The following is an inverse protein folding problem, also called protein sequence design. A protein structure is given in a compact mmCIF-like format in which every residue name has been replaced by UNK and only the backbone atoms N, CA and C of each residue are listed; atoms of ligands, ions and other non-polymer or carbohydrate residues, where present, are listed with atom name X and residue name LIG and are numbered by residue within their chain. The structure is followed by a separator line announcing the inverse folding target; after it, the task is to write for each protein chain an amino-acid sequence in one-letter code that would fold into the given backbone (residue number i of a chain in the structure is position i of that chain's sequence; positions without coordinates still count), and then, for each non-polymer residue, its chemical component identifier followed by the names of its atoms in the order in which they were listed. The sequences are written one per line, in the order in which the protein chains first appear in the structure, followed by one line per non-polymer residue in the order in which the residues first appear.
data_IF_042699262435
#
_entry.id   IF_042699262435
#
_cell.length_a   1.000
_cell.length_b   1.000
_cell.length_c   1.000
_cell.angle_alpha   90.00
_cell.angle_beta   90.00
_cell.angle_gamma   90.00
#
_symmetry.space_group_name_H-M   'P 1'
#
loop_
_entity.id
_entity.type
_entity.pdbx_description
1 polymer ?
#
# COMPACT_ATOMS: atom_id res chain seq x y z
N UNK A 1 4.29 39.21 -1.30
CA UNK A 1 4.30 37.31 -0.53
C UNK A 1 3.90 36.50 -1.86
N UNK A 2 2.55 36.84 -2.46
CA UNK A 2 1.93 36.06 -3.55
C UNK A 2 3.60 36.30 -4.93
N UNK A 3 3.97 37.23 -5.14
CA UNK A 3 5.06 37.26 -5.70
C UNK A 3 6.56 36.62 -4.95
N UNK A 4 6.77 36.30 -4.24
CA UNK A 4 7.70 35.33 -3.70
C UNK A 4 7.41 33.60 -3.47
N UNK A 5 5.95 33.35 -3.07
CA UNK A 5 5.52 32.26 -3.66
C UNK A 5 5.35 31.71 -4.81
N UNK A 6 5.42 32.57 -5.83
CA UNK A 6 5.14 32.29 -7.36
C UNK A 6 6.86 32.10 -7.95
N UNK A 7 7.66 32.93 -7.14
CA UNK A 7 8.94 32.97 -7.48
C UNK A 7 9.55 31.68 -7.13
N UNK A 8 9.08 31.15 -5.87
CA UNK A 8 9.65 29.76 -5.04
C UNK A 8 8.92 28.91 -6.30
N UNK A 9 9.56 28.64 -7.10
CA UNK A 9 8.98 27.34 -8.06
C UNK A 9 8.93 26.34 -6.91
N UNK A 10 7.33 25.86 -7.16
CA UNK A 10 6.68 25.23 -6.38
C UNK A 10 7.50 23.51 -7.01
N UNK A 11 8.24 23.12 -6.49
CA UNK A 11 9.17 21.73 -6.94
C UNK A 11 9.07 21.20 -5.07
N UNK A 12 9.02 20.29 -5.27
CA UNK A 12 8.81 20.06 -3.61
C UNK A 12 9.89 19.75 -2.96
N UNK A 13 11.33 19.77 -3.78
CA UNK A 13 12.51 19.98 -3.08
C UNK A 13 12.97 21.32 -2.62
N UNK A 14 12.63 22.23 -3.28
CA UNK A 14 12.96 23.62 -3.13
C UNK A 14 11.83 24.30 -1.54
N UNK A 15 10.80 24.17 -1.86
CA UNK A 15 9.76 23.89 -0.35
C UNK A 15 10.28 23.19 0.78
N UNK A 16 10.91 21.61 0.76
CA UNK A 16 11.45 21.23 1.44
C UNK A 16 12.38 21.84 2.22
N UNK A 17 13.85 22.52 1.39
CA UNK A 17 14.69 23.02 2.19
C UNK A 17 14.24 24.37 2.63
N UNK A 18 12.83 24.80 1.99
CA UNK A 18 12.52 26.12 2.97
C UNK A 18 11.41 25.87 4.54
N UNK A 19 11.33 24.50 4.65
CA UNK A 19 10.37 24.43 5.49
C UNK A 19 11.52 23.91 6.87
N UNK A 20 12.70 23.56 6.76
CA UNK A 20 13.51 22.94 7.56
C UNK A 20 13.96 24.08 8.75
N UNK A 21 13.71 25.43 8.38
CA UNK A 21 13.96 26.36 9.19
C UNK A 21 13.74 27.51 9.54
N UNK A 22 12.23 27.73 9.30
CA UNK A 22 11.21 28.41 9.08
C UNK A 22 9.81 28.40 8.67
N UNK A 23 9.43 27.21 9.05
CA UNK A 23 7.91 27.27 8.56
C UNK A 23 6.59 27.70 9.84
N UNK A 24 7.16 27.58 10.84
CA UNK A 24 6.27 27.58 12.34
C UNK A 24 5.59 28.98 12.39
N UNK A 25 6.31 30.39 11.78
CA UNK A 25 5.54 31.52 11.49
C UNK A 25 5.01 32.10 10.08
N UNK A 26 5.14 31.88 9.07
CA UNK A 26 5.18 31.69 7.89
C UNK A 26 4.21 31.07 7.29
N UNK A 27 3.46 29.80 7.86
CA UNK A 27 2.41 28.87 7.83
C UNK A 27 0.95 29.41 8.15
N UNK A 28 1.17 30.26 9.20
CA UNK A 28 -0.05 31.33 9.96
C UNK A 28 -0.27 32.28 9.18
N UNK A 29 0.11 32.37 7.86
CA UNK A 29 -0.20 33.56 7.48
C UNK A 29 -1.22 33.19 5.63
N UNK A 30 -1.97 32.41 5.73
CA UNK A 30 -2.35 31.59 4.61
C UNK A 30 -1.90 30.62 3.13
N UNK A 31 -0.86 30.24 4.42
CA UNK A 31 0.55 28.99 3.19
C UNK A 31 -0.21 27.97 2.72
N UNK A 32 -1.19 27.13 3.85
CA UNK A 32 -1.88 26.11 3.75
C UNK A 32 -3.15 26.18 2.65
N UNK A 33 -3.77 27.68 2.57
CA UNK A 33 -4.60 27.77 1.61
C UNK A 33 -4.24 27.58 0.16
N UNK A 34 -3.07 28.55 0.19
CA UNK A 34 -2.12 28.44 -1.68
C UNK A 34 -2.27 27.30 -1.97
N UNK A 35 -1.47 26.15 -0.96
CA UNK A 35 -1.35 24.68 -1.52
C UNK A 35 -2.24 24.21 -1.55
N UNK A 36 -3.51 24.25 -0.97
CA UNK A 36 -4.66 23.31 -1.03
C UNK A 36 -5.63 24.13 -2.61
N UNK A 37 -5.49 25.66 -2.68
CA UNK A 37 -6.09 26.24 -4.02
C UNK A 37 -5.03 25.46 -4.97
N UNK A 38 -3.85 25.41 -5.14
CA UNK A 38 -3.31 24.45 -6.43
C UNK A 38 -3.43 22.76 -6.15
N UNK A 39 -3.55 22.38 -5.14
CA UNK A 39 -4.19 20.84 -5.38
C UNK A 39 -5.30 20.81 -5.80
N UNK A 40 -5.98 21.88 -5.79
CA UNK A 40 -7.45 21.66 -6.32
C UNK A 40 -7.19 22.49 -7.57
N UNK A 41 -6.68 23.27 -8.44
CA UNK A 41 -6.37 23.50 -9.43
C UNK A 41 -6.80 22.21 -10.48
N UNK A 42 -6.64 23.08 -11.74
CA UNK A 42 -6.54 22.34 -12.98
C UNK A 42 -5.43 21.66 -13.67
N UNK A 43 -4.29 22.19 -13.29
CA UNK A 43 -2.99 21.87 -13.96
C UNK A 43 -2.20 21.05 -12.92
N UNK A 44 -2.18 19.70 -13.71
CA UNK A 44 -1.94 18.63 -12.92
C UNK A 44 -0.75 18.10 -12.46
N UNK A 45 0.38 19.15 -13.37
CA UNK A 45 1.96 19.47 -12.49
C UNK A 45 1.84 19.94 -11.25
N UNK A 46 1.04 20.87 -11.47
CA UNK A 46 1.36 22.28 -9.95
C UNK A 46 0.24 21.17 -8.79
N UNK A 47 -0.93 20.40 -9.31
CA UNK A 47 -1.59 19.89 -8.08
C UNK A 47 -0.31 18.69 -7.34
N UNK A 48 -0.19 17.66 -8.40
CA UNK A 48 1.59 16.88 -7.79
C UNK A 48 2.01 17.69 -6.81
N UNK A 49 2.80 18.55 -7.52
CA UNK A 49 3.29 19.50 -6.37
C UNK A 49 3.28 19.95 -5.15
N UNK A 50 2.30 20.25 -5.25
CA UNK A 50 1.38 20.77 -3.72
C UNK A 50 0.95 19.26 -3.34
N UNK A 51 0.87 18.54 -3.79
CA UNK A 51 0.64 17.23 -2.72
C UNK A 51 2.02 16.68 -2.20
N UNK A 52 2.85 16.82 -2.88
CA UNK A 52 4.42 16.51 -2.58
C UNK A 52 4.92 17.49 -1.42
N UNK A 53 4.65 18.62 -1.23
CA UNK A 53 3.91 19.90 -0.40
C UNK A 53 3.56 18.84 0.75
N UNK A 54 2.34 18.85 0.58
CA UNK A 54 1.05 18.60 1.65
C UNK A 54 1.59 17.00 2.48
N UNK A 55 2.55 16.25 1.78
CA UNK A 55 3.03 15.08 2.27
C UNK A 55 3.90 15.45 3.80
N UNK A 56 4.67 16.65 3.15
CA UNK A 56 5.92 17.03 4.53
C UNK A 56 5.19 17.47 5.44
N UNK A 57 3.76 18.39 4.85
CA UNK A 57 3.07 19.06 6.22
C UNK A 57 2.51 18.33 6.99
N UNK A 58 1.79 17.41 6.47
CA UNK A 58 0.88 16.34 6.94
C UNK A 58 1.08 15.00 7.51
N UNK A 59 2.93 14.51 7.86
CA UNK A 59 3.86 13.73 8.10
C UNK A 59 3.49 13.37 9.42
N UNK A 60 2.98 12.15 9.67
CA UNK A 60 2.04 11.34 11.25
C UNK A 60 3.22 11.72 12.18
N UNK A 61 4.28 11.67 11.88
CA UNK A 61 5.42 11.84 12.76
C UNK A 61 5.85 12.84 13.41
N UNK A 62 5.30 14.02 12.39
CA UNK A 62 6.33 15.54 12.74
C UNK A 62 4.62 15.94 11.94
N UNK A 63 3.84 16.43 12.36
CA UNK A 63 2.21 17.13 11.51
C UNK A 63 2.65 18.64 11.59
N UNK A 64 2.85 19.36 11.09
CA UNK A 64 3.08 20.72 10.61
C UNK A 64 1.85 21.31 10.73
N UNK A 65 0.71 20.50 10.55
CA UNK A 65 -0.44 20.97 9.91
C UNK A 65 -1.72 20.40 10.37
N UNK A 66 -2.84 21.00 10.58
CA UNK A 66 -4.01 19.61 11.00
C UNK A 66 -5.23 19.86 10.33
N UNK A 67 -5.63 19.50 9.34
CA UNK A 67 -6.55 19.75 8.12
C UNK A 67 -7.67 19.64 8.44
N UNK A 68 -8.79 20.53 7.87
CA UNK A 68 -10.46 20.34 8.17
C UNK A 68 -10.74 20.52 7.06
N UNK A 69 -12.10 19.26 7.08
CA UNK A 69 -12.47 18.92 5.64
C UNK A 69 -11.44 18.19 4.27
N UNK A 70 -11.13 16.73 4.72
CA UNK A 70 -10.26 16.02 4.10
C UNK A 70 -10.68 15.57 2.97
N UNK A 71 -12.37 15.32 2.93
CA UNK A 71 -12.97 14.69 2.12
C UNK A 71 -12.44 15.02 0.29
N UNK A 72 -12.68 16.51 -0.11
CA UNK A 72 -12.29 17.31 -0.78
C UNK A 72 -11.03 16.96 -1.57
N UNK A 73 -10.00 17.08 -0.27
CA UNK A 73 -8.86 16.90 -0.54
C UNK A 73 -8.36 15.51 -0.84
N UNK A 74 -8.91 14.40 -0.17
CA UNK A 74 -9.00 12.90 -0.20
C UNK A 74 -9.09 12.40 -2.03
N UNK A 75 -10.63 13.09 -2.37
CA UNK A 75 -11.35 12.79 -3.10
C UNK A 75 -10.09 13.45 -4.59
N UNK A 76 -9.80 14.53 -4.23
CA UNK A 76 -8.74 15.29 -5.42
C UNK A 76 -7.48 14.29 -5.76
N UNK A 77 -6.63 14.09 -4.34
CA UNK A 77 -5.94 12.87 -4.33
C UNK A 77 -6.03 11.89 -5.17
N UNK A 78 -7.05 11.10 -5.28
CA UNK A 78 -6.88 10.26 -5.85
C UNK A 78 -7.42 10.19 -6.92
N UNK A 79 -8.14 11.46 -7.69
CA UNK A 79 -7.91 12.04 -9.15
C UNK A 79 -6.33 12.16 -9.76
N UNK A 80 -5.68 12.49 -9.03
CA UNK A 80 -4.25 12.70 -9.39
C UNK A 80 -3.52 11.29 -9.66
N UNK A 81 -3.51 10.03 -8.35
CA UNK A 81 -3.57 9.14 -8.82
C UNK A 81 -3.41 8.55 -10.21
N UNK A 82 -4.96 8.92 -10.86
CA UNK A 82 -5.12 8.26 -12.19
C UNK A 82 -4.57 8.84 -13.16
N UNK A 83 -4.09 9.98 -12.83
CA UNK A 83 -3.27 10.95 -13.73
C UNK A 83 -1.41 10.71 -13.79
N UNK A 84 -1.00 10.09 -12.88
CA UNK A 84 0.10 9.94 -12.27
C UNK A 84 0.85 8.51 -13.44
N UNK A 85 1.95 9.09 -14.02
CA UNK A 85 2.80 8.11 -15.21
C UNK A 85 3.66 7.36 -14.49
N UNK A 86 4.72 8.43 -13.71
CA UNK A 86 5.72 7.44 -12.96
C UNK A 86 5.93 7.03 -11.43
N UNK A 87 6.71 6.58 -10.62
CA UNK A 87 6.93 6.55 -9.76
C UNK A 87 7.41 7.35 -8.78
N UNK A 88 7.63 8.39 -9.32
CA UNK A 88 8.28 9.62 -8.85
C UNK A 88 6.72 10.48 -8.19
N UNK A 89 5.79 10.52 -9.81
CA UNK A 89 4.70 11.71 -9.34
C UNK A 89 3.88 10.33 -8.03
N UNK A 90 3.85 9.06 -8.50
CA UNK A 90 2.72 8.42 -7.59
C UNK A 90 3.31 8.45 -6.28
N UNK A 91 4.49 8.47 -6.27
CA UNK A 91 5.00 8.64 -4.52
C UNK A 91 4.38 9.85 -4.02
N UNK A 92 5.06 11.05 -4.95
CA UNK A 92 4.70 12.03 -4.19
C UNK A 92 2.42 12.03 -3.86
N UNK A 93 1.96 11.78 -4.33
CA UNK A 93 0.38 11.80 -4.42
C UNK A 93 -0.31 11.08 -3.54
N UNK A 94 0.81 9.40 -3.57
CA UNK A 94 0.24 8.49 -2.83
C UNK A 94 0.50 8.58 -1.10
N UNK A 95 1.45 9.27 -1.07
CA UNK A 95 2.11 9.44 0.17
C UNK A 95 1.26 10.92 0.97
N UNK A 96 0.69 11.66 0.35
CA UNK A 96 0.06 12.65 0.55
C UNK A 96 -1.27 12.26 1.11
N UNK A 97 -1.79 11.41 0.14
CA UNK A 97 -3.51 10.66 0.40
C UNK A 97 -2.78 10.01 1.84
N UNK A 98 -2.28 8.80 1.90
CA UNK A 98 -1.89 8.24 3.00
C UNK A 98 -1.79 9.33 4.59
N UNK A 99 -1.14 10.00 4.29
CA UNK A 99 -0.73 11.08 5.32
C UNK A 99 -1.66 11.96 6.09
N UNK A 100 -2.75 12.38 4.71
CA UNK A 100 -3.75 13.18 4.63
C UNK A 100 -5.32 11.99 5.15
N UNK A 101 -5.18 10.74 4.64
CA UNK A 101 -6.01 10.15 5.61
C UNK A 101 -6.38 9.79 7.30
N UNK A 102 -4.26 9.88 7.21
CA UNK A 102 -4.80 9.54 8.75
C UNK A 102 -5.18 10.51 10.39
N UNK A 103 -5.13 11.77 9.54
CA UNK A 103 -5.64 12.79 10.50
C UNK A 103 -7.25 12.56 10.52
N UNK A 104 -8.07 11.98 9.40
CA UNK A 104 -9.74 11.79 10.04
C UNK A 104 -9.70 10.72 10.47
N UNK A 105 -10.88 10.03 11.02
CA UNK A 105 -11.62 8.46 11.35
C UNK A 105 -12.29 8.06 10.45
N UNK A 106 -12.69 9.15 9.81
CA UNK A 106 -13.91 9.14 8.49
C UNK A 106 -13.03 9.26 6.83
N UNK A 107 -11.94 9.03 6.99
CA UNK A 107 -11.04 9.22 6.14
C UNK A 107 -10.99 7.62 5.19
N UNK A 108 -11.17 6.81 5.41
CA UNK A 108 -11.20 5.51 5.37
C UNK A 108 -12.63 4.99 4.75
N UNK A 109 -13.38 5.31 5.30
CA UNK A 109 -14.71 5.57 4.60
C UNK A 109 -15.22 6.11 3.18
N UNK A 110 -14.18 7.12 3.53
CA UNK A 110 -14.57 8.35 2.05
C UNK A 110 -13.64 7.51 1.17
N UNK A 111 -12.56 6.88 0.82
CA UNK A 111 -11.62 5.91 0.74
C UNK A 111 -11.94 5.43 0.05
N UNK A 112 -12.78 4.15 0.44
CA UNK A 112 -13.70 3.29 0.02
C UNK A 112 -14.58 3.61 -0.82
N UNK A 113 -15.70 4.49 -0.15
CA UNK A 113 -16.87 5.41 -1.33
C UNK A 113 -16.24 5.76 -3.02
N UNK A 114 -14.94 6.35 -2.68
CA UNK A 114 -14.10 6.83 -4.06
C UNK A 114 -13.15 5.89 -4.63
N UNK A 115 -13.45 4.48 -4.67
CA UNK A 115 -12.56 3.51 -5.16
C UNK A 115 -11.43 3.45 -5.29
N UNK A 116 -10.76 3.90 -3.68
CA UNK A 116 -9.39 4.08 -3.90
C UNK A 116 -8.71 2.54 -4.20
N UNK A 117 -9.30 1.78 -3.36
CA UNK A 117 -8.67 0.20 -4.18
C UNK A 117 -8.10 0.10 -5.15
N UNK A 118 -9.38 -0.21 -6.26
CA UNK A 118 -9.11 -0.75 -7.26
C UNK A 118 -8.34 0.36 -8.39
N UNK A 119 -8.24 1.86 -7.52
CA UNK A 119 -7.31 3.00 -8.42
C UNK A 119 -6.05 3.04 -7.90
N UNK A 120 -5.65 2.67 -6.59
CA UNK A 120 -4.45 2.48 -6.54
C UNK A 120 -3.52 0.95 -7.26
N UNK A 121 -4.70 0.00 -7.07
CA UNK A 121 -3.79 -0.93 -8.15
C UNK A 121 -3.59 -0.76 -9.22
N UNK A 122 -4.24 -0.06 -10.08
CA UNK A 122 -4.50 0.58 -10.98
C UNK A 122 -3.55 1.22 -11.67
N UNK A 123 -2.85 1.89 -10.34
CA UNK A 123 -1.88 3.13 -10.84
C UNK A 123 -0.41 2.59 -10.48
N UNK A 124 -0.28 1.57 -9.27
CA UNK A 124 0.52 0.81 -8.92
C UNK A 124 1.40 -0.16 -10.26
N UNK A 125 0.45 -1.02 -10.89
CA UNK A 125 0.40 -1.79 -12.02
C UNK A 125 0.95 -1.27 -13.30
N UNK A 126 0.82 0.13 -13.62
CA UNK A 126 1.71 1.30 -14.60
C UNK A 126 2.97 1.17 -14.40
N UNK A 127 3.98 0.79 -15.85
CA UNK A 127 5.16 0.90 -15.71
C UNK A 127 5.89 2.10 -15.21
N UNK A 128 6.93 1.44 -14.19
CA UNK A 128 7.89 2.24 -13.34
C UNK A 128 7.05 2.98 -12.17
N UNK A 129 6.35 2.20 -11.97
CA UNK A 129 5.28 3.05 -10.69
C UNK A 129 5.75 2.11 -9.45
N UNK A 130 5.98 0.66 -9.60
CA UNK A 130 5.99 -0.32 -8.70
C UNK A 130 7.13 0.08 -7.44
N UNK A 131 7.47 0.96 -7.41
CA UNK A 131 8.84 1.11 -6.11
C UNK A 131 8.64 0.80 -5.29
N UNK A 132 9.26 0.48 -4.30
CA UNK A 132 9.38 0.45 -2.91
C UNK A 132 8.80 1.36 -1.89
N UNK A 133 9.15 2.67 -2.43
CA UNK A 133 8.60 3.78 -1.56
C UNK A 133 6.75 3.80 -1.74
N UNK A 134 6.81 3.57 -3.57
CA UNK A 134 4.71 3.49 -3.56
C UNK A 134 4.30 2.40 -3.15
N UNK A 135 5.27 1.38 -2.99
CA UNK A 135 4.81 0.33 -1.92
C UNK A 135 4.64 0.29 -1.05
N UNK A 136 5.10 0.97 0.28
CA UNK A 136 4.75 1.38 1.48
C UNK A 136 3.67 2.65 1.23
N UNK A 137 3.43 3.37 0.66
CA UNK A 137 2.75 4.08 0.70
C UNK A 137 0.36 3.59 0.29
N UNK A 138 1.14 2.31 -0.40
CA UNK A 138 -0.23 2.07 -1.12
C UNK A 138 -0.89 1.34 0.19
N UNK A 139 0.58 0.15 0.58
CA UNK A 139 0.07 -0.57 1.35
C UNK A 139 -0.56 0.08 2.90
N UNK A 140 -0.02 1.13 3.74
CA UNK A 140 -0.47 2.00 4.59
C UNK A 140 -2.03 2.39 4.47
N UNK A 141 -2.37 2.64 2.82
CA UNK A 141 -3.76 2.84 2.60
C UNK A 141 -4.66 1.44 2.77
N UNK A 142 -4.31 0.53 2.20
CA UNK A 142 -4.76 -0.92 2.08
C UNK A 142 -5.10 -1.42 3.19
N UNK A 143 -3.87 -1.64 4.36
CA UNK A 143 -4.12 -2.42 5.25
C UNK A 143 -4.99 -1.18 6.30
N UNK A 144 -5.01 0.12 6.38
CA UNK A 144 -6.75 1.07 7.20
C UNK A 144 -8.09 0.09 6.49
N UNK A 145 -7.94 0.42 5.31
CA UNK A 145 -8.94 -0.12 4.69
C UNK A 145 -9.62 -1.72 4.98
N UNK A 146 -8.51 -2.65 5.36
CA UNK A 146 -8.91 -4.22 5.79
C UNK A 146 -8.81 -3.53 7.47
N UNK A 147 -8.25 -2.95 8.05
CA UNK A 147 -8.62 -2.64 9.88
C UNK A 147 -10.07 -2.59 9.94
N UNK A 148 -10.94 -1.30 8.64
CA UNK A 148 -12.19 -0.98 8.86
C UNK A 148 -13.04 -1.68 8.48
N UNK A 149 -12.88 -3.60 8.08
CA UNK A 149 -13.94 -4.30 7.49
C UNK A 149 -14.02 -4.24 6.47
N UNK A 150 -13.16 -3.74 5.12
CA UNK A 150 -13.39 -3.35 3.44
C UNK A 150 -12.55 -5.15 2.63
N UNK A 151 -12.41 -5.77 3.92
CA UNK A 151 -11.35 -7.09 3.05
C UNK A 151 -12.59 -7.45 2.13
N UNK A 152 -13.60 -7.90 1.31
CA UNK A 152 -14.52 -8.05 0.80
C UNK A 152 -13.91 -7.33 -0.48
N UNK A 153 -13.93 -6.15 -0.23
CA UNK A 153 -13.67 -4.61 -1.28
C UNK A 153 -12.08 -5.09 -2.18
N UNK A 154 -10.99 -5.45 -0.89
CA UNK A 154 -9.40 -5.84 -1.54
C UNK A 154 -9.86 -6.72 -2.31
N UNK A 155 -10.39 -8.00 -2.12
CA UNK A 155 -10.25 -9.07 -2.66
C UNK A 155 -11.01 -8.84 -4.08
N UNK A 156 -12.41 -8.21 -4.21
CA UNK A 156 -12.46 -8.26 -5.48
C UNK A 156 -12.43 -7.12 -6.22
N UNK A 157 -11.57 -6.28 -5.72
CA UNK A 157 -11.02 -5.30 -6.85
C UNK A 157 -9.44 -5.58 -6.91
N UNK A 158 -9.07 -6.85 -6.58
CA UNK A 158 -7.53 -7.29 -7.10
C UNK A 158 -6.26 -6.56 -6.72
N UNK A 159 -6.36 -6.38 -4.82
CA UNK A 159 -5.95 -5.73 -4.33
C UNK A 159 -4.25 -7.51 -3.72
N UNK A 160 -5.10 -8.57 -3.48
CA UNK A 160 -4.51 -10.07 -3.24
C UNK A 160 -3.35 -9.77 -3.64
N UNK A 161 -3.09 -10.50 -4.85
CA UNK A 161 -1.42 -10.37 -5.70
C UNK A 161 -1.09 -9.18 -5.17
N UNK A 162 -1.38 -8.08 -5.45
CA UNK A 162 -0.39 -7.05 -5.21
C UNK A 162 0.07 -7.11 -3.85
N UNK A 163 -0.83 -7.43 -2.66
CA UNK A 163 0.02 -7.05 -1.28
C UNK A 163 0.33 -8.78 -1.23
N UNK A 164 0.40 -9.67 -1.70
CA UNK A 164 1.65 -10.76 -1.57
C UNK A 164 2.46 -10.43 -2.44
N UNK A 165 3.10 -9.69 -3.70
CA UNK A 165 4.03 -9.70 -4.12
C UNK A 165 4.98 -8.70 -3.07
N UNK A 166 4.26 -7.67 -2.17
CA UNK A 166 4.53 -6.82 -1.38
C UNK A 166 5.29 -7.29 -0.21
N UNK A 167 4.31 -8.49 -0.17
CA UNK A 167 5.47 -9.90 1.10
C UNK A 167 6.64 -9.63 0.76
N UNK A 168 6.62 -10.13 -0.06
CA UNK A 168 8.22 -10.37 -0.95
C UNK A 168 9.15 -9.58 -1.06
N UNK A 169 9.07 -8.43 -1.16
CA UNK A 169 9.59 -7.28 -1.40
C UNK A 169 10.79 -7.51 -0.97
N UNK A 170 12.34 -7.21 -1.20
CA UNK A 170 13.69 -7.38 -0.74
C UNK A 170 14.39 -6.29 -1.81
N UNK A 171 14.78 -5.18 -1.05
CA UNK A 171 15.73 -4.01 -1.07
C UNK A 171 17.19 -4.12 -0.48
N UNK A 172 18.01 -4.09 -0.61
CA UNK A 172 19.32 -4.16 0.11
C UNK A 172 19.70 -2.87 0.36
N UNK A 173 19.36 -1.43 -0.32
CA UNK A 173 19.74 -0.16 0.09
C UNK A 173 18.78 0.15 0.99
N UNK A 174 17.34 -0.68 1.03
CA UNK A 174 15.72 -0.06 1.55
C UNK A 174 15.33 -0.87 2.36
N UNK A 175 16.22 -1.83 3.78
CA UNK A 175 16.00 -3.12 4.16
C UNK A 175 14.81 -2.84 5.35
N UNK A 176 14.88 -1.12 5.83
CA UNK A 176 13.84 -0.88 6.90
C UNK A 176 12.28 -0.62 5.98
N UNK A 177 12.42 -0.16 4.63
CA UNK A 177 11.12 0.06 4.20
C UNK A 177 10.46 -1.30 3.90
N UNK A 178 11.40 -2.56 3.47
CA UNK A 178 10.72 -3.25 3.29
C UNK A 178 10.06 -4.41 4.69
N UNK A 179 10.91 -4.26 5.62
CA UNK A 179 10.25 -4.20 6.92
C UNK A 179 9.17 -3.63 7.44
N UNK A 180 9.05 -2.61 7.21
CA UNK A 180 7.56 -1.45 7.38
C UNK A 180 6.62 -2.13 6.22
N UNK A 181 6.75 -2.39 5.41
CA UNK A 181 5.94 -3.12 3.95
C UNK A 181 5.37 -4.40 4.88
N UNK A 182 6.09 -5.16 4.99
CA UNK A 182 5.81 -6.66 5.55
C UNK A 182 5.15 -6.74 7.10
N UNK A 183 5.51 -5.28 8.04
CA UNK A 183 4.68 -5.64 9.04
C UNK A 183 3.27 -4.77 8.88
N UNK A 184 3.09 -3.77 7.97
CA UNK A 184 1.80 -3.67 7.87
C UNK A 184 1.01 -4.59 7.29
N UNK A 185 1.85 -4.91 6.40
CA UNK A 185 1.31 -6.98 5.53
C UNK A 185 0.83 -7.76 7.10
N UNK A 186 1.48 -8.46 7.78
CA UNK A 186 1.32 -8.97 8.94
C UNK A 186 -0.26 -8.65 9.90
N UNK A 187 -0.11 -7.23 9.57
CA UNK A 187 -1.72 -6.79 10.56
C UNK A 187 -2.63 -7.08 9.72
N UNK A 188 -2.61 -7.26 8.29
CA UNK A 188 -3.75 -7.94 7.40
C UNK A 188 -4.21 -9.43 7.46
N UNK A 189 -3.82 -10.14 8.76
CA UNK A 189 -4.02 -11.04 9.32
C UNK A 189 -5.63 -11.08 8.63
N UNK A 190 -6.53 -10.39 8.83
CA UNK A 190 -8.07 -10.16 8.80
C UNK A 190 -8.03 -10.44 7.23
N UNK A 191 -7.82 -10.36 6.23
CA UNK A 191 -7.97 -10.69 4.96
C UNK A 191 -7.87 -12.26 5.15
N UNK A 192 -6.54 -12.80 5.45
CA UNK A 192 -6.25 -13.98 5.23
C UNK A 192 -7.05 -15.06 6.23
N UNK A 193 -7.59 -14.41 7.46
CA UNK A 193 -8.03 -15.36 7.98
C UNK A 193 -9.85 -15.08 7.66
N UNK A 194 -10.18 -13.92 6.72
CA UNK A 194 -11.48 -13.81 5.78
C UNK A 194 -11.15 -14.80 4.35
N UNK A 195 -10.26 -15.14 4.26
CA UNK A 195 -9.71 -16.46 2.77
C UNK A 195 -9.74 -17.43 3.91
N UNK A 196 -10.22 -17.50 5.03
CA UNK A 196 -10.06 -19.14 5.64
C UNK A 196 -11.74 -19.21 6.21
N UNK A 197 -12.33 -18.00 6.19
CA UNK A 197 -13.54 -18.05 6.97
C UNK A 197 -14.83 -18.09 5.89
N UNK A 198 -14.94 -16.84 4.58
CA UNK A 198 -15.89 -16.74 3.32
C UNK A 198 -15.31 -17.23 1.95
N UNK A 199 -16.85 -18.00 1.53
CA UNK A 199 -16.92 -17.74 -0.18
C UNK A 199 -16.01 -18.81 -0.44
N UNK A 200 -15.99 -19.89 -0.79
CA UNK A 200 -15.00 -20.79 -1.96
C UNK A 200 -14.32 -20.33 -2.73
N UNK A 201 -15.00 -19.02 -3.92
CA UNK A 201 -14.30 -17.99 -4.84
C UNK A 201 -13.03 -17.34 -4.27
N UNK A 202 -12.78 -16.66 -3.24
CA UNK A 202 -11.97 -16.15 -2.83
C UNK A 202 -11.14 -16.52 -2.18
N UNK A 203 -11.07 -17.97 -1.72
CA UNK A 203 -9.67 -18.74 -0.87
C UNK A 203 -9.26 -19.34 -2.20
N UNK A 204 -10.16 -19.86 -3.38
CA UNK A 204 -9.41 -20.19 -4.57
C UNK A 204 -8.24 -19.45 -5.48
N UNK A 205 -9.23 -17.88 -5.30
CA UNK A 205 -8.00 -16.84 -6.21
C UNK A 205 -6.61 -16.76 -5.45
N UNK A 206 -7.34 -16.89 -3.89
CA UNK A 206 -5.82 -16.14 -3.08
C UNK A 206 -4.79 -17.53 -3.16
N UNK A 207 -5.31 -18.76 -2.93
CA UNK A 207 -4.24 -20.19 -3.50
C UNK A 207 -4.02 -19.92 -4.57
N UNK A 208 -4.58 -19.89 -5.94
CA UNK A 208 -4.25 -20.09 -7.20
C UNK A 208 -2.99 -18.52 -7.03
N UNK A 209 -3.16 -17.75 -7.06
CA UNK A 209 -2.10 -16.71 -6.75
C UNK A 209 -0.42 -16.80 -6.04
N UNK A 210 -1.10 -17.65 -4.69
CA UNK A 210 0.00 -18.13 -4.01
C UNK A 210 0.79 -19.39 -4.97
N UNK A 211 0.31 -20.15 -5.67
CA UNK A 211 0.79 -21.14 -6.55
C UNK A 211 1.65 -21.04 -7.53
N UNK A 212 0.99 -19.71 -8.04
CA UNK A 212 1.88 -19.01 -9.58
C UNK A 212 2.86 -18.05 -8.95
N UNK A 213 2.41 -17.13 -7.76
CA UNK A 213 4.14 -16.45 -7.35
C UNK A 213 5.25 -17.54 -6.79
N UNK A 214 4.66 -18.54 -6.12
CA UNK A 214 5.40 -19.98 -5.74
C UNK A 214 6.14 -20.72 -6.62
N UNK A 215 5.71 -20.98 -7.75
CA UNK A 215 5.58 -21.54 -9.12
C UNK A 215 7.44 -21.19 -9.24
N UNK A 216 8.50 -22.67 -9.36
CA UNK A 216 9.58 -22.47 -9.16
C UNK A 216 10.21 -22.26 -10.93
N UNK A 217 9.15 -22.32 -12.03
CA UNK A 217 9.45 -22.23 -13.54
C UNK A 217 8.90 -21.05 -13.64
N UNK A 218 7.76 -20.05 -13.37
CA UNK A 218 7.84 -18.25 -13.45
C UNK A 218 8.89 -17.45 -12.08
N UNK A 219 9.52 -17.96 -11.92
CA UNK A 219 9.83 -17.29 -10.31
C UNK A 219 10.58 -15.86 -10.41
N UNK A 220 9.03 -15.10 -10.44
CA UNK A 220 9.30 -13.33 -10.49
C UNK A 220 9.79 -12.80 -8.88
N UNK A 221 9.71 -14.01 -7.73
CA UNK A 221 10.14 -13.93 -6.72
C UNK A 221 11.11 -14.86 -5.81
N UNK A 222 12.07 -14.67 -5.65
CA UNK A 222 12.93 -16.04 -4.86
C UNK A 222 12.48 -15.14 -3.41
N UNK A 223 11.82 -16.31 -2.46
CA UNK A 223 11.05 -16.08 -1.47
C UNK A 223 12.07 -16.38 -0.17
N UNK A 224 12.27 -14.95 0.22
CA UNK A 224 13.17 -15.08 1.57
C UNK A 224 12.67 -14.64 2.81
N UNK A 225 12.48 -15.45 3.84
CA UNK A 225 11.88 -15.92 4.70
C UNK A 225 10.43 -16.05 4.84
N UNK A 226 9.99 -17.38 3.98
CA UNK A 226 9.16 -18.51 3.90
C UNK A 226 8.09 -18.69 5.00
N UNK A 227 8.37 -18.46 6.32
CA UNK A 227 8.04 -19.04 7.80
C UNK A 227 6.92 -18.89 7.66
N UNK A 228 6.46 -17.33 7.60
CA UNK A 228 5.62 -16.51 7.82
C UNK A 228 4.31 -17.27 6.90
N UNK A 229 4.75 -17.33 5.36
CA UNK A 229 3.69 -17.50 4.21
C UNK A 229 2.91 -19.40 4.65
N UNK A 230 4.45 -20.28 5.07
CA UNK A 230 3.99 -21.67 5.62
C UNK A 230 3.00 -21.63 6.36
N UNK A 231 3.25 -21.05 7.32
CA UNK A 231 2.42 -21.29 8.29
C UNK A 231 0.96 -20.90 8.01
N UNK A 232 0.31 -19.66 7.40
CA UNK A 232 -0.51 -19.14 6.63
C UNK A 232 -1.51 -20.01 5.75
N UNK A 233 -0.21 -20.65 4.41
CA UNK A 233 -0.76 -21.80 4.15
C UNK A 233 -1.12 -22.87 4.60
N UNK A 234 -0.61 -23.26 5.74
CA UNK A 234 -1.10 -24.74 6.05
C UNK A 234 -2.34 -24.20 7.63
N UNK A 235 -2.10 -23.00 8.08
CA UNK A 235 -3.68 -22.50 8.52
C UNK A 235 -4.66 -22.42 7.29
N UNK A 236 -4.64 -22.45 6.44
CA UNK A 236 -5.75 -22.25 5.35
C UNK A 236 -5.99 -24.27 4.49
N UNK A 237 -5.21 -24.84 4.90
CA UNK A 237 -5.26 -26.69 4.80
C UNK A 237 -5.93 -26.39 5.55
N UNK A 238 -6.61 -26.51 6.94
CA UNK A 238 -6.84 -26.97 8.03
C UNK A 238 -8.69 -26.49 7.87
N UNK A 239 -8.41 -24.98 7.19
CA UNK A 239 -10.07 -24.18 7.06
C UNK A 239 -10.33 -24.44 5.82
N UNK A 240 -10.40 -25.03 5.19
CA UNK A 240 -10.52 -24.90 3.86
C UNK A 240 -11.52 -26.42 3.77
N UNK A 241 -12.77 -26.12 3.13
CA UNK A 241 -13.85 -27.45 3.19
C UNK A 241 -14.09 -27.03 1.40
N UNK A 242 -13.11 -27.36 0.26
CA UNK A 242 -13.73 -27.46 -0.96
C UNK A 242 -11.91 -28.06 -1.47
N UNK A 243 -12.30 -29.29 -2.25
CA UNK A 243 -11.20 -30.09 -2.84
C UNK A 243 -10.11 -29.02 -4.09
N UNK A 244 -10.79 -28.20 -5.03
CA UNK A 244 -10.06 -27.31 -5.49
C UNK A 244 -8.62 -26.18 -4.96
N UNK A 245 -9.23 -25.71 -3.88
CA UNK A 245 -8.57 -24.88 -2.89
C UNK A 245 -7.28 -25.71 -1.89
N UNK A 246 -7.78 -26.80 -1.66
CA UNK A 246 -6.73 -27.77 -1.25
C UNK A 246 -5.57 -27.56 -2.28
N UNK A 247 -6.14 -28.06 -3.32
CA UNK A 247 -5.12 -28.62 -4.39
C UNK A 247 -4.20 -27.58 -4.37
N UNK A 248 -4.73 -26.16 -4.66
CA UNK A 248 -4.15 -24.73 -5.36
C UNK A 248 -3.05 -24.50 -3.85
N UNK A 249 -3.24 -24.50 -2.37
CA UNK A 249 -3.04 -24.79 -1.81
C UNK A 249 -1.59 -25.65 -1.50
N UNK A 250 -1.88 -27.02 -1.50
CA UNK A 250 -0.97 -28.55 -1.68
C UNK A 250 0.20 -27.95 -2.77
N UNK A 251 -0.07 -27.61 -3.98
CA UNK A 251 0.34 -26.93 -4.94
C UNK A 251 1.57 -26.12 -4.66
N UNK A 252 0.98 -24.79 -4.07
CA UNK A 252 1.72 -23.52 -2.95
C UNK A 252 2.60 -24.47 -2.12
N UNK A 253 2.37 -24.63 -1.68
CA UNK A 253 3.45 -25.38 -0.33
C UNK A 253 4.26 -26.27 -1.13
N UNK A 254 4.13 -26.87 -2.12
CA UNK A 254 5.19 -27.66 -2.99
C UNK A 254 5.97 -26.69 -3.38
N UNK A 255 5.54 -25.93 -4.16
CA UNK A 255 6.28 -25.10 -4.10
C UNK A 255 7.30 -24.26 -3.71
N UNK A 256 7.27 -23.95 -2.70
CA UNK A 256 7.69 -23.02 -1.76
C UNK A 256 8.85 -23.92 -0.78
N UNK A 257 8.13 -25.79 -0.90
CA UNK A 257 9.44 -26.62 -0.06
C UNK A 257 10.86 -26.64 -1.54
N UNK A 258 10.30 -26.31 -2.79
CA UNK A 258 11.26 -26.23 -3.73
C UNK A 258 12.32 -25.02 -4.16
N UNK A 259 11.70 -24.10 -3.24
CA UNK A 259 12.13 -23.28 -3.41
C UNK A 259 13.35 -22.83 -1.97
N UNK A 260 12.77 -22.97 -1.08
CA UNK A 260 13.30 -22.84 -0.11
C UNK A 260 13.85 -24.17 1.22
N UNK A 261 14.63 -24.66 1.15
CA UNK A 261 14.74 -26.04 2.33
C UNK A 261 14.75 -26.14 3.63
N UNK A 262 14.40 -24.39 4.03
CA UNK A 262 13.81 -24.68 5.49
C UNK A 262 12.62 -24.66 5.42
N UNK A 263 11.57 -24.69 4.29
CA UNK A 263 10.54 -24.73 4.47
C UNK A 263 10.13 -26.30 4.82
N UNK A 264 10.93 -27.27 4.38
CA UNK A 264 10.86 -28.24 4.29
C UNK A 264 10.50 -28.84 6.09
N UNK A 265 11.57 -28.35 7.12
CA UNK A 265 11.44 -28.52 8.57
C UNK A 265 10.29 -28.18 8.96
N UNK A 266 9.70 -26.78 8.53
CA UNK A 266 8.73 -25.74 9.19
C UNK A 266 7.78 -26.89 8.86
N UNK A 267 7.35 -27.49 7.56
CA UNK A 267 6.38 -28.30 7.10
C UNK A 267 6.51 -29.62 7.64
N UNK A 268 7.51 -30.15 8.14
CA UNK A 268 7.84 -31.54 9.00
C UNK A 268 7.52 -31.19 10.14
N UNK A 269 7.74 -29.94 10.99
CA UNK A 269 7.54 -29.85 12.12
C UNK A 269 5.68 -29.89 12.93
N UNK A 270 5.20 -28.91 11.89
CA UNK A 270 3.70 -28.78 11.58
C UNK A 270 2.78 -30.45 11.38
N UNK A 271 3.56 -31.13 10.41
CA UNK A 271 3.19 -32.78 10.29
C UNK A 271 3.12 -33.69 12.05
N UNK A 272 4.78 -33.81 12.39
CA UNK A 272 4.69 -34.16 13.60
C UNK A 272 3.65 -33.80 15.11
N UNK A 273 3.39 -32.18 14.95
CA UNK A 273 2.68 -31.46 16.14
C UNK A 273 1.07 -31.89 15.62
N UNK A 274 0.57 -32.91 14.68
CA UNK A 274 -0.68 -33.01 14.91
C UNK A 274 -0.65 -34.85 14.88
#
# INVERSE_FOLDING_TARGET
MKSLLEKASLTANSFAAFCSERATTHFQLGGLDVILSHLSGSTTSVSIEAAGVLTQLTNPQHSFVQLHNVGPILVRLLDLIDSCSTGETLLLVSAALSNVSMQDPQAVDILYQNNAIIRLISAYNRQDCSTIFVQEQIVTVLSRLAARRYEEALVSQGAVPVLLEMLTVTDSQHSDYCRRIRYKLGGLDVILSHLSGSTTSVSIEAAGVLTQLTNPQHSFVQLHNVGPILVRLLDLIDSCSTGETLLLVSAALSNVSMQDPQAVDILYQYVMNF
#
